data_IF_317582675750
#
_entry.id   IF_317582675750
#
_cell.length_a   1.000
_cell.length_b   1.000
_cell.length_c   1.000
_cell.angle_alpha   90.00
_cell.angle_beta   90.00
_cell.angle_gamma   90.00
#
_symmetry.space_group_name_H-M   'P 1'
#
loop_
_entity.id
_entity.type
_entity.pdbx_description
1 polymer ?
#
# COMPACT_ATOMS: atom_id res chain seq x y z
N UNK A 1 6.09 6.05 24.25
CA UNK A 1 6.39 5.60 22.94
C UNK A 1 6.02 5.44 21.68
N UNK A 2 6.43 5.91 20.89
CA UNK A 2 5.77 5.78 19.43
C UNK A 2 5.22 4.73 19.50
N UNK A 3 4.35 4.75 18.70
CA UNK A 3 3.42 3.22 18.27
C UNK A 3 3.79 2.47 17.08
N UNK A 4 4.61 1.45 17.88
CA UNK A 4 5.59 0.50 16.65
C UNK A 4 4.70 0.23 15.50
N UNK A 5 3.17 0.10 15.36
CA UNK A 5 2.19 -0.10 14.34
C UNK A 5 2.75 0.37 13.34
N UNK A 6 3.03 -0.77 12.10
CA UNK A 6 3.34 -0.75 10.87
C UNK A 6 1.69 -0.91 10.02
N UNK A 7 1.54 -0.22 8.87
CA UNK A 7 0.75 0.07 8.33
C UNK A 7 1.09 -0.62 6.61
N UNK A 8 0.68 -1.17 5.49
CA UNK A 8 1.16 -1.53 3.89
C UNK A 8 1.92 -0.13 3.54
N UNK A 9 1.28 0.63 3.87
CA UNK A 9 2.14 2.27 3.42
C UNK A 9 2.86 2.23 4.23
N UNK A 10 3.25 2.23 5.50
CA UNK A 10 4.87 2.76 6.31
C UNK A 10 5.81 1.12 6.09
N UNK A 11 4.65 0.34 5.81
CA UNK A 11 6.00 -1.02 5.33
C UNK A 11 6.53 -0.46 4.04
N UNK A 12 5.92 -0.38 2.98
CA UNK A 12 6.46 -0.08 1.48
C UNK A 12 7.57 1.31 2.08
N UNK A 13 7.17 2.45 2.62
CA UNK A 13 8.14 3.66 3.24
C UNK A 13 9.18 2.72 3.67
N UNK A 14 9.46 2.03 4.78
CA UNK A 14 10.56 1.26 5.13
C UNK A 14 11.74 0.90 4.65
N UNK A 15 10.71 -0.32 3.38
CA UNK A 15 11.59 -0.81 2.23
C UNK A 15 12.50 -0.07 1.46
N UNK A 16 11.61 1.51 1.16
CA UNK A 16 12.29 2.09 0.65
C UNK A 16 13.77 3.06 1.14
N UNK A 17 13.74 3.07 2.90
CA UNK A 17 14.09 3.92 3.28
C UNK A 17 14.07 4.04 4.78
N UNK A 18 14.71 3.56 5.58
CA UNK A 18 14.56 3.72 7.22
C UNK A 18 14.56 4.97 7.78
N UNK A 19 15.44 5.85 7.10
CA UNK A 19 15.04 7.23 7.85
C UNK A 19 13.89 7.65 7.72
N UNK A 20 13.22 7.86 5.98
CA UNK A 20 11.95 8.29 5.72
C UNK A 20 10.83 7.71 6.89
N UNK A 21 11.18 6.10 6.75
CA UNK A 21 9.86 5.45 8.27
C UNK A 21 10.15 6.05 9.55
N UNK A 22 11.33 6.94 10.06
CA UNK A 22 11.87 6.98 10.97
C UNK A 22 11.05 8.66 11.48
N UNK A 23 11.37 9.27 10.39
CA UNK A 23 11.07 10.65 10.38
C UNK A 23 9.56 10.84 10.12
N UNK A 24 8.69 9.56 9.55
CA UNK A 24 7.58 9.52 9.36
C UNK A 24 6.68 9.38 10.64
N UNK A 25 7.13 8.53 11.54
CA UNK A 25 6.61 8.27 12.83
C UNK A 25 7.09 9.22 13.93
N UNK A 26 8.23 10.02 13.72
CA UNK A 26 8.68 10.58 15.08
C UNK A 26 9.13 12.04 14.89
N UNK A 27 8.88 12.63 13.28
CA UNK A 27 9.13 13.72 12.69
C UNK A 27 8.11 14.22 11.61
N UNK A 28 7.08 13.84 11.79
CA UNK A 28 5.77 14.18 10.61
C UNK A 28 5.99 15.25 10.09
N UNK A 29 6.40 16.61 11.24
CA UNK A 29 5.82 17.84 10.95
C UNK A 29 7.33 18.42 10.15
N UNK A 30 8.70 17.24 9.71
CA UNK A 30 9.15 17.70 8.70
C UNK A 30 9.30 17.03 7.33
N UNK A 31 8.28 16.27 7.08
CA UNK A 31 7.41 16.30 5.80
C UNK A 31 7.24 17.52 5.28
N UNK A 32 8.11 17.30 3.78
CA UNK A 32 7.26 18.65 2.78
C UNK A 32 6.14 18.31 2.02
N UNK A 33 5.89 19.31 2.23
CA UNK A 33 3.96 19.30 1.60
C UNK A 33 3.87 19.17 0.32
N UNK A 34 2.67 18.44 0.50
CA UNK A 34 2.08 17.38 -0.60
C UNK A 34 1.93 18.57 -1.74
N UNK A 35 2.09 18.47 -3.46
CA UNK A 35 2.14 18.97 -4.01
C UNK A 35 0.87 19.01 -4.53
N UNK A 36 0.50 19.72 -5.25
CA UNK A 36 -1.29 19.91 -5.74
C UNK A 36 -1.51 18.79 -6.77
N UNK A 37 -0.32 18.38 -7.60
CA UNK A 37 -0.67 17.46 -8.29
C UNK A 37 -0.50 16.15 -8.17
N UNK A 38 0.19 15.50 -6.76
CA UNK A 38 -0.07 14.32 -6.29
C UNK A 38 -1.16 14.53 -5.37
N UNK A 39 -1.97 14.98 -5.30
CA UNK A 39 -3.29 15.03 -4.21
C UNK A 39 -4.19 15.09 -5.40
N UNK A 40 -4.18 15.39 -6.83
CA UNK A 40 -5.03 15.17 -8.11
C UNK A 40 -4.87 13.15 -7.92
N UNK A 41 -3.39 12.83 -7.72
CA UNK A 41 -3.43 11.39 -8.17
C UNK A 41 -3.95 10.68 -6.87
N UNK A 42 -3.89 11.16 -5.86
CA UNK A 42 -4.70 10.33 -4.87
C UNK A 42 -6.41 10.53 -4.94
N UNK A 43 -6.48 11.74 -5.84
CA UNK A 43 -8.00 11.83 -5.89
C UNK A 43 -8.78 11.10 -6.63
N UNK A 44 -7.97 10.53 -8.09
CA UNK A 44 -8.03 9.78 -9.25
C UNK A 44 -7.90 7.99 -8.63
N UNK A 45 -7.09 7.87 -7.31
CA UNK A 45 -6.80 7.04 -6.85
C UNK A 45 -8.17 6.74 -6.37
N UNK A 46 -8.67 7.12 -5.45
CA UNK A 46 -10.18 6.89 -4.74
C UNK A 46 -10.67 6.30 -5.54
N UNK A 47 -11.22 7.66 -6.76
CA UNK A 47 -12.45 6.96 -7.74
C UNK A 47 -12.30 6.04 -8.36
N UNK A 48 -10.72 5.87 -8.97
CA UNK A 48 -10.87 4.19 -9.16
C UNK A 48 -11.08 3.63 -8.34
N UNK A 49 -10.70 3.10 -7.43
CA UNK A 49 -11.23 2.14 -6.08
C UNK A 49 -12.83 2.11 -6.20
N UNK A 50 -13.19 3.12 -6.28
CA UNK A 50 -14.97 2.94 -6.40
C UNK A 50 -15.08 2.47 -7.41
N UNK A 51 -15.12 2.46 -8.64
CA UNK A 51 -15.19 2.19 -9.88
C UNK A 51 -15.18 0.37 -9.91
N UNK A 52 -14.15 0.01 -9.14
CA UNK A 52 -13.26 -1.25 -9.14
C UNK A 52 -14.03 -2.21 -8.53
N UNK A 53 -14.73 -1.37 -7.20
CA UNK A 53 -15.41 -2.02 -6.74
C UNK A 53 -16.91 -2.54 -7.23
N UNK A 54 -17.13 -1.91 -8.22
CA UNK A 54 -18.64 -2.98 -9.48
C UNK A 54 -18.34 -3.76 -10.54
N UNK A 55 -16.83 -4.71 -10.24
CA UNK A 55 -16.23 -5.65 -10.72
C UNK A 55 -17.37 -6.79 -10.08
N UNK A 56 -17.39 -6.47 -8.70
CA UNK A 56 -18.11 -6.97 -7.40
C UNK A 56 -18.94 -6.62 -6.69
N UNK A 57 -20.15 -6.56 -7.22
CA UNK A 57 -20.91 -5.79 -6.79
C UNK A 57 -21.91 -6.53 -5.24
N UNK A 58 -22.78 -5.46 -4.47
CA UNK A 58 -23.14 -5.70 -3.36
C UNK A 58 -22.23 -6.32 -1.87
N UNK A 59 -21.28 -5.73 -1.91
CA UNK A 59 -20.20 -6.02 -0.58
C UNK A 59 -20.46 -5.35 0.33
N UNK A 60 -20.12 -5.64 1.67
CA UNK A 60 -20.36 -4.97 2.71
C UNK A 60 -18.82 -4.24 2.83
N UNK A 61 -19.46 -2.96 2.91
CA UNK A 61 -18.29 -1.80 3.32
C UNK A 61 -18.12 -1.76 4.86
N UNK A 62 -16.42 -2.00 4.45
CA UNK A 62 -15.78 -2.20 6.29
C UNK A 62 -15.14 -0.69 6.46
N UNK A 63 -14.90 0.25 5.58
CA UNK A 63 -14.61 1.31 5.58
C UNK A 63 -14.64 2.13 6.94
N UNK A 64 -13.65 2.19 7.40
CA UNK A 64 -13.15 3.25 8.85
C UNK A 64 -14.05 4.95 8.50
N UNK A 65 -14.55 5.38 9.46
CA UNK A 65 -15.59 6.87 9.42
C UNK A 65 -14.16 7.36 9.30
N UNK A 66 -13.34 7.55 9.53
CA UNK A 66 -11.85 8.04 9.43
C UNK A 66 -10.50 7.66 9.52
N UNK A 67 -9.70 7.73 8.72
CA UNK A 67 -8.13 6.97 8.93
C UNK A 67 -7.56 6.75 10.28
N UNK A 68 -8.02 7.33 11.59
CA UNK A 68 -7.71 6.97 12.93
C UNK A 68 -8.86 5.98 13.78
N UNK A 69 -9.73 5.77 12.89
CA UNK A 69 -10.35 4.44 12.88
C UNK A 69 -10.56 3.60 12.52
N UNK A 70 -8.99 3.02 12.02
CA UNK A 70 -8.81 1.72 11.28
C UNK A 70 -8.80 0.42 11.87
N UNK A 71 -8.83 0.90 13.45
CA UNK A 71 -8.64 -0.60 14.30
C UNK A 71 -10.56 -0.99 14.30
N UNK A 72 -11.06 0.20 14.26
CA UNK A 72 -13.09 0.01 14.23
C UNK A 72 -13.32 -0.91 13.22
N UNK A 73 -12.49 -0.59 11.50
CA UNK A 73 -12.78 -1.30 10.43
C UNK A 73 -12.13 -2.97 10.25
N UNK A 74 -11.20 -3.42 11.53
CA UNK A 74 -10.68 -4.78 11.70
C UNK A 74 -11.69 -5.73 12.08
N UNK A 75 -12.70 -4.97 13.08
CA UNK A 75 -14.03 -5.44 13.97
C UNK A 75 -15.17 -5.85 13.23
N UNK A 76 -15.11 -4.41 12.02
CA UNK A 76 -16.37 -4.41 10.74
C UNK A 76 -16.00 -5.92 10.14
N UNK A 77 -14.94 -5.74 9.28
CA UNK A 77 -14.63 -6.62 8.75
C UNK A 77 -14.90 -8.22 9.72
N UNK A 78 -13.98 -8.67 10.75
CA UNK A 78 -14.16 -9.76 11.10
C UNK A 78 -15.74 -10.27 11.49
N UNK A 79 -16.46 -9.06 11.74
CA UNK A 79 -18.16 -9.30 11.90
C UNK A 79 -18.70 -9.31 10.51
N UNK A 80 -18.62 -9.41 9.18
CA UNK A 80 -18.95 -9.38 7.69
C UNK A 80 -18.69 -11.12 7.58
N UNK A 81 -17.33 -11.12 8.28
CA UNK A 81 -16.61 -12.54 7.92
C UNK A 81 -17.37 -13.27 8.58
N UNK A 82 -18.00 -13.24 9.64
CA UNK A 82 -18.54 -14.33 10.74
C UNK A 82 -20.00 -14.28 10.34
N UNK A 83 -20.43 -13.22 9.69
CA UNK A 83 -22.15 -12.97 9.05
C UNK A 83 -22.30 -13.72 7.43
N UNK A 84 -21.03 -14.34 7.43
CA UNK A 84 -21.16 -15.02 6.19
C UNK A 84 -21.33 -14.25 4.49
N UNK A 85 -21.20 -12.64 4.93
CA UNK A 85 -20.89 -12.15 4.04
C UNK A 85 -19.93 -12.24 2.84
N UNK A 86 -19.72 -12.46 1.46
CA UNK A 86 -18.89 -13.45 0.89
C UNK A 86 -17.95 -11.83 0.10
N UNK A 87 -18.46 -10.76 -0.14
CA UNK A 87 -18.12 -9.48 -0.37
C UNK A 87 -17.83 -8.73 0.40
N UNK A 88 -16.40 -8.08 0.94
CA UNK A 88 -16.21 -7.60 1.39
C UNK A 88 -15.46 -6.24 0.71
N UNK A 89 -15.79 -4.38 1.00
CA UNK A 89 -14.89 -3.75 0.76
C UNK A 89 -13.91 -3.39 1.65
N UNK A 90 -12.49 -2.24 1.75
CA UNK A 90 -11.70 -1.54 2.37
C UNK A 90 -11.62 -2.59 3.86
N UNK A 91 -11.96 -4.05 3.33
CA UNK A 91 -11.20 -5.67 4.49
C UNK A 91 -10.30 -4.84 5.08
N UNK A 92 -10.27 -5.04 6.64
CA UNK A 92 -8.93 -4.28 7.36
C UNK A 92 -8.71 -5.81 8.40
N UNK A 93 -7.39 -5.91 8.37
CA UNK A 93 -6.84 -7.21 9.07
C UNK A 93 -5.84 -6.37 10.01
N UNK A 94 -5.19 -7.02 11.10
CA UNK A 94 -4.08 -6.71 12.00
C UNK A 94 -3.38 -8.27 12.69
N UNK A 95 -2.14 -8.26 12.14
CA UNK A 95 -1.23 -9.14 12.72
C UNK A 95 0.21 -8.72 13.27
N UNK A 96 0.12 -8.96 14.28
CA UNK A 96 1.76 -8.96 14.41
C UNK A 96 2.13 -7.35 14.84
N UNK A 97 1.02 -6.42 14.59
CA UNK A 97 1.41 -5.00 15.04
C UNK A 97 1.32 -4.26 13.47
N UNK A 98 1.02 -4.93 12.39
CA UNK A 98 0.86 -4.57 11.22
C UNK A 98 -0.55 -4.43 11.18
N UNK A 99 -0.92 -3.25 10.41
CA UNK A 99 -2.35 -3.06 9.80
C UNK A 99 -2.35 -3.57 7.83
N UNK A 100 -3.32 -3.43 7.47
CA UNK A 100 -3.32 -3.97 6.22
C UNK A 100 -4.78 -3.51 6.09
N UNK A 101 -5.22 -2.84 4.97
CA UNK A 101 -6.66 -3.00 4.63
C UNK A 101 -6.36 -2.72 3.13
N UNK A 102 -7.62 -3.92 2.50
CA UNK A 102 -7.35 -4.68 1.39
C UNK A 102 -8.74 -3.89 0.23
N UNK A 103 -8.80 -3.52 -0.20
CA UNK A 103 -9.75 -2.88 -1.32
C UNK A 103 -10.72 -4.04 -1.66
N UNK A 104 -10.66 -5.03 -1.78
CA UNK A 104 -11.42 -5.96 -2.20
C UNK A 104 -11.95 -7.48 -1.72
N UNK A 105 -12.66 -7.57 -0.99
CA UNK A 105 -11.75 -9.38 -0.20
C UNK A 105 -13.57 -10.19 -0.72
N UNK A 106 -13.26 -11.16 -1.80
CA UNK A 106 -14.47 -12.15 -2.15
C UNK A 106 -13.97 -13.50 -2.22
N UNK A 107 -15.36 -13.98 -1.43
CA UNK A 107 -15.19 -15.44 -1.10
C UNK A 107 -16.14 -16.54 -2.26
N UNK A 108 -15.74 -17.45 -2.90
CA UNK A 108 -16.36 -18.02 -3.67
C UNK A 108 -16.06 -19.49 -3.17
N UNK A 109 -16.25 -20.82 -3.94
CA UNK A 109 -16.12 -22.06 -3.86
C UNK A 109 -15.13 -22.31 -3.10
N UNK A 110 -13.67 -21.91 -4.07
CA UNK A 110 -11.83 -22.08 -3.48
C UNK A 110 -11.79 -21.52 -2.41
N UNK A 111 -12.37 -20.55 -1.68
CA UNK A 111 -12.02 -19.73 -0.69
C UNK A 111 -12.21 -18.42 -1.06
N UNK A 112 -11.32 -17.55 0.09
CA UNK A 112 -11.05 -16.38 -0.15
C UNK A 112 -9.79 -15.58 -1.12
N UNK A 113 -10.10 -14.98 -1.66
CA UNK A 113 -9.79 -14.04 -2.97
C UNK A 113 -9.37 -12.72 -2.43
N UNK A 114 -8.22 -12.02 -2.97
CA UNK A 114 -7.97 -10.38 -1.96
C UNK A 114 -7.83 -9.73 -3.62
N UNK A 115 -8.29 -8.74 -4.04
CA UNK A 115 -8.25 -7.45 -5.07
C UNK A 115 -7.60 -6.43 -4.27
N UNK A 116 -6.36 -5.94 -4.67
CA UNK A 116 -5.66 -4.54 -4.60
C UNK A 116 -5.76 -3.75 -5.69
N UNK A 117 -6.70 -2.88 -5.54
CA UNK A 117 -6.57 -1.99 -6.80
C UNK A 117 -5.46 -0.90 -6.70
N UNK A 118 -5.05 -0.37 -8.21
CA UNK A 118 -4.15 0.36 -8.79
C UNK A 118 -4.77 1.07 -9.87
N UNK A 119 -4.28 2.76 -9.84
CA UNK A 119 -5.01 3.41 -10.71
C UNK A 119 -3.64 3.58 -11.86
N UNK A 120 -2.66 2.64 -12.36
CA UNK A 120 -1.66 2.01 -12.92
C UNK A 120 -2.18 1.42 -14.30
N UNK A 121 -1.49 1.27 -15.27
CA UNK A 121 -1.70 0.30 -16.46
C UNK A 121 -1.17 -0.85 -16.01
N UNK A 122 0.15 -1.11 -15.00
CA UNK A 122 0.58 -2.25 -15.22
C UNK A 122 0.97 -2.64 -13.54
N UNK A 123 1.19 -4.24 -13.18
CA UNK A 123 1.98 -4.38 -12.13
C UNK A 123 3.01 -3.82 -12.04
N UNK A 124 3.90 -3.70 -11.01
CA UNK A 124 4.98 -2.82 -10.64
C UNK A 124 5.49 -3.91 -9.11
N UNK A 125 6.80 -4.18 -9.14
CA UNK A 125 7.94 -4.95 -8.01
C UNK A 125 7.28 -4.25 -6.63
N UNK A 126 6.94 -2.85 -6.49
CA UNK A 126 6.68 -2.15 -5.39
C UNK A 126 4.71 -2.90 -4.87
N UNK A 127 3.90 -2.96 -6.21
CA UNK A 127 3.02 -3.45 -5.93
C UNK A 127 2.87 -5.21 -5.59
N UNK A 128 3.51 -6.12 -6.29
CA UNK A 128 3.88 -7.13 -5.49
C UNK A 128 4.28 -7.11 -3.65
N UNK A 129 5.03 -6.41 -3.27
CA UNK A 129 5.39 -6.27 -1.90
C UNK A 129 4.28 -5.57 -1.29
N UNK A 130 3.68 -4.53 -1.74
CA UNK A 130 2.33 -4.09 -1.09
C UNK A 130 1.39 -5.58 -0.54
N UNK A 131 1.01 -6.02 -1.72
CA UNK A 131 0.00 -7.58 -2.06
C UNK A 131 0.75 -8.45 -0.99
N UNK A 132 2.50 -8.61 -0.45
CA UNK A 132 2.98 -9.40 0.11
C UNK A 132 2.55 -9.06 1.25
N UNK A 133 2.78 -7.76 1.80
CA UNK A 133 2.65 -7.57 3.56
C UNK A 133 0.89 -7.19 3.75
N UNK A 134 0.46 -8.01 2.55
CA UNK A 134 -1.25 -8.06 2.97
C UNK A 134 -1.67 -9.17 3.08
N UNK A 135 -1.28 -10.07 2.18
CA UNK A 135 -1.35 -11.46 2.12
C UNK A 135 -0.78 -12.04 3.62
N UNK A 136 0.58 -11.81 3.94
CA UNK A 136 0.97 -11.85 5.11
C UNK A 136 -0.12 -11.67 6.39
N UNK A 137 -0.79 -10.23 6.31
CA UNK A 137 -1.32 -9.88 7.48
C UNK A 137 -3.12 -10.66 7.60
N UNK A 138 -3.96 -11.10 6.62
CA UNK A 138 -4.73 -11.37 5.79
C UNK A 138 -4.72 -13.14 6.32
N UNK A 139 -3.41 -13.68 6.37
CA UNK A 139 -3.49 -15.07 6.22
C UNK A 139 -2.59 -15.20 8.02
N UNK A 140 -2.34 -14.52 8.30
CA UNK A 140 -1.84 -14.54 9.97
C UNK A 140 -2.85 -14.45 10.66
N UNK A 141 -4.03 -13.78 9.95
CA UNK A 141 -5.54 -13.43 10.96
C UNK A 141 -6.41 -14.34 10.88
N UNK A 142 -6.22 -15.45 10.19
CA UNK A 142 -6.66 -16.80 10.31
C UNK A 142 -8.13 -17.20 9.00
N UNK A 143 -7.53 -15.90 7.91
CA UNK A 143 -8.61 -16.06 6.82
C UNK A 143 -7.47 -16.84 5.51
N UNK A 144 -8.14 -17.68 5.26
CA UNK A 144 -7.61 -19.10 4.23
C UNK A 144 -7.76 -18.39 2.64
N UNK A 145 -6.64 -17.49 2.34
CA UNK A 145 -6.90 -16.92 1.56
C UNK A 145 -6.23 -17.44 0.02
N UNK A 146 -6.85 -17.93 -0.98
CA UNK A 146 -6.61 -18.72 -2.29
C UNK A 146 -5.32 -17.92 -3.22
N UNK A 147 -5.69 -16.43 -3.42
CA UNK A 147 -5.45 -16.01 -4.34
C UNK A 147 -4.89 -14.50 -3.73
N UNK A 148 -4.42 -13.44 -4.65
CA UNK A 148 -4.04 -12.45 -4.37
C UNK A 148 -3.55 -11.42 -5.75
N UNK A 149 -4.46 -10.63 -5.89
CA UNK A 149 -4.31 -10.02 -7.59
C UNK A 149 -4.24 -8.69 -7.64
N UNK A 150 -3.82 -8.02 -8.67
CA UNK A 150 -3.93 -6.63 -8.41
C UNK A 150 -4.89 -6.28 -10.04
N UNK A 151 -5.68 -5.43 -9.47
CA UNK A 151 -6.78 -4.75 -10.17
C UNK A 151 -6.07 -3.45 -10.64
N UNK A 152 -5.84 -3.24 -11.80
CA UNK A 152 -5.49 -2.43 -13.05
C UNK A 152 -5.78 -1.53 -14.10
N UNK A 153 -5.48 -0.55 -14.24
CA UNK A 153 -6.16 0.19 -16.06
C UNK A 153 -5.99 -0.63 -16.87
N UNK A 154 -6.96 -1.41 -17.71
CA UNK A 154 -6.81 -1.34 -19.06
C UNK A 154 -6.57 -0.44 -20.36
N UNK A 155 -5.20 -0.18 -20.60
CA UNK A 155 -5.15 0.88 -21.19
C UNK A 155 -4.89 0.26 -22.68
N UNK A 156 -5.58 -0.69 -23.50
CA UNK A 156 -5.89 -0.94 -24.19
C UNK A 156 -7.65 -0.70 -24.56
N UNK A 157 -8.47 -0.32 -23.50
CA UNK A 157 -9.42 -0.03 -23.45
C UNK A 157 -9.97 1.35 -24.01
N UNK A 158 -10.92 1.61 -24.91
CA UNK A 158 -11.52 3.03 -25.60
C UNK A 158 -12.60 2.68 -25.31
N UNK A 159 -13.10 3.63 -24.44
CA UNK A 159 -15.01 4.10 -24.21
C UNK A 159 -15.34 4.36 -25.44
N UNK A 160 -16.22 3.49 -25.87
CA UNK A 160 -17.49 3.94 -26.83
C UNK A 160 -18.94 3.59 -26.52
N UNK A 161 -19.46 5.04 -26.20
CA UNK A 161 -20.68 4.78 -25.31
C UNK A 161 -20.54 4.31 -24.09
N UNK A 162 -21.68 3.96 -23.17
CA UNK A 162 -21.30 3.78 -21.90
C UNK A 162 -20.03 3.12 -21.60
N UNK A 163 -19.55 3.40 -20.18
CA UNK A 163 -18.70 2.84 -19.50
C UNK A 163 -18.41 1.32 -18.84
N UNK A 164 -17.80 0.74 -19.69
CA UNK A 164 -17.64 -1.08 -19.76
C UNK A 164 -16.54 -1.28 -17.83
N UNK A 165 -17.16 -1.74 -17.59
CA UNK A 165 -16.13 -1.74 -16.04
C UNK A 165 -14.90 -3.14 -16.14
N UNK A 166 -15.69 -4.37 -16.85
CA UNK A 166 -15.37 -5.56 -17.16
C UNK A 166 -14.08 -5.19 -18.46
N UNK A 167 -13.94 -4.11 -19.02
CA UNK A 167 -12.79 -4.06 -20.15
C UNK A 167 -11.97 -2.87 -19.52
N UNK A 168 -12.46 -1.76 -18.62
CA UNK A 168 -11.85 -0.94 -18.23
C UNK A 168 -10.65 -1.57 -17.45
N UNK A 169 -10.76 -2.56 -16.56
CA UNK A 169 -9.96 -3.15 -15.63
C UNK A 169 -9.37 -4.32 -16.22
N UNK A 170 -8.26 -4.68 -15.87
CA UNK A 170 -7.59 -5.68 -15.75
C UNK A 170 -7.15 -6.12 -14.57
N UNK A 171 -7.16 -7.83 -14.32
CA UNK A 171 -7.34 -8.43 -12.84
C UNK A 171 -5.92 -9.51 -13.39
N UNK A 172 -4.96 -9.14 -12.41
CA UNK A 172 -3.74 -10.15 -12.55
C UNK A 172 -3.58 -10.72 -11.30
N UNK A 173 -3.21 -11.79 -11.36
CA UNK A 173 -3.00 -12.29 -10.29
C UNK A 173 -1.45 -12.39 -9.89
N UNK A 174 -1.47 -11.72 -8.43
CA UNK A 174 0.40 -11.42 -8.14
C UNK A 174 0.48 -13.15 -6.91
N UNK A 175 0.15 -14.10 -6.83
CA UNK A 175 0.11 -14.68 -5.90
C UNK A 175 1.59 -15.24 -5.51
N UNK A 176 1.68 -15.89 -6.94
CA UNK A 176 3.36 -16.59 -7.07
C UNK A 176 4.12 -15.56 -6.79
N UNK A 177 4.42 -14.56 -7.41
CA UNK A 177 5.64 -13.52 -7.22
C UNK A 177 5.61 -13.19 -5.09
N UNK A 178 3.96 -13.41 -4.66
CA UNK A 178 4.05 -12.87 -3.33
C UNK A 178 4.70 -14.38 -2.36
N UNK A 179 4.31 -15.44 -2.89
CA UNK A 179 4.84 -16.55 -2.60
C UNK A 179 6.21 -16.53 -2.45
N UNK A 180 6.79 -16.25 -2.89
CA UNK A 180 8.45 -16.10 -3.87
C UNK A 180 8.96 -14.64 -2.33
N UNK A 181 8.46 -13.62 -2.36
CA UNK A 181 8.28 -12.45 -1.54
C UNK A 181 8.38 -12.84 0.23
N UNK A 182 7.24 -13.50 0.34
CA UNK A 182 6.41 -14.15 1.57
C UNK A 182 7.52 -14.55 2.88
N UNK A 183 8.58 -15.19 2.67
CA UNK A 183 9.63 -15.87 3.56
C UNK A 183 10.29 -14.75 4.03
N UNK A 184 10.59 -13.57 3.11
CA UNK A 184 11.11 -11.93 3.98
C UNK A 184 10.12 -11.51 4.70
N UNK A 185 8.71 -11.44 4.64
CA UNK A 185 8.15 -10.44 5.49
C UNK A 185 8.36 -10.19 6.78
N UNK A 186 8.69 -11.50 7.90
CA UNK A 186 8.46 -11.89 9.27
C UNK A 186 9.76 -10.53 9.22
N UNK A 187 11.23 -11.04 8.89
CA UNK A 187 12.23 -10.32 9.04
C UNK A 187 12.16 -8.52 9.14
N UNK A 188 11.33 -8.47 7.71
CA UNK A 188 11.54 -7.10 7.54
C UNK A 188 10.29 -6.15 8.49
N UNK A 189 9.20 -6.72 8.61
CA UNK A 189 8.54 -6.33 9.83
C UNK A 189 9.08 -5.86 11.32
N UNK A 190 9.99 -7.22 11.26
CA UNK A 190 10.93 -6.91 12.54
C UNK A 190 11.42 -5.62 12.66
N UNK A 191 12.62 -5.95 11.83
CA UNK A 191 13.59 -5.07 11.51
C UNK A 191 13.30 -3.31 11.10
N UNK A 192 11.85 -3.31 10.72
CA UNK A 192 11.25 -1.73 10.33
C UNK A 192 10.63 -1.46 11.72
N UNK A 193 10.13 -2.58 12.44
CA UNK A 193 10.01 -2.06 13.78
C UNK A 193 11.16 -1.80 14.90
N UNK A 194 11.74 -2.08 14.95
CA UNK A 194 13.38 -2.15 15.47
C UNK A 194 13.55 -0.68 14.84
N UNK A 195 13.51 -0.41 14.05
CA UNK A 195 13.61 1.17 13.63
C UNK A 195 12.80 2.49 13.99
N UNK A 196 11.25 1.83 14.29
CA UNK A 196 10.87 2.79 14.51
C UNK A 196 10.94 2.64 16.01
N UNK A 197 11.12 1.94 16.85
CA UNK A 197 11.36 1.61 18.58
C UNK A 197 12.91 2.37 18.94
N UNK A 198 13.39 2.17 17.75
CA UNK A 198 15.17 3.38 18.01
C UNK A 198 15.21 4.45 18.53
N UNK A 199 15.96 4.93 19.41
CA UNK A 199 15.89 6.38 20.22
C UNK A 199 16.35 7.28 18.99
N UNK A 200 17.49 6.96 18.50
CA UNK A 200 18.37 7.32 17.11
C UNK A 200 17.70 7.40 15.49
N UNK A 201 17.81 8.43 15.15
CA UNK A 201 17.47 8.52 13.59
C UNK A 201 18.70 7.31 12.59
N UNK A 202 18.06 6.66 12.03
CA UNK A 202 18.86 5.55 10.99
C UNK A 202 19.93 6.70 10.32
N UNK A 203 21.10 5.96 10.11
CA UNK A 203 22.09 6.98 9.36
C UNK A 203 22.19 6.05 8.05
N UNK A 204 21.19 6.75 7.09
CA UNK A 204 20.81 6.77 5.82
C UNK A 204 21.23 8.13 4.67
N UNK A 205 22.36 7.83 3.76
CA UNK A 205 22.78 8.88 3.26
C UNK A 205 21.57 9.48 1.81
N UNK A 206 21.64 10.06 1.60
CA UNK A 206 20.89 10.42 0.42
C UNK A 206 21.33 9.67 -1.14
N UNK A 207 20.23 9.24 -1.92
CA UNK A 207 20.79 8.14 -2.88
C UNK A 207 19.72 8.11 -4.33
N UNK A 208 19.66 7.20 -4.74
CA UNK A 208 18.43 6.72 -5.51
C UNK A 208 17.16 6.46 -5.09
N UNK A 209 17.21 5.91 -3.47
CA UNK A 209 16.52 5.90 -3.28
C UNK A 209 15.28 6.75 -2.76
N UNK A 210 15.70 8.19 -2.74
CA UNK A 210 15.04 9.03 -2.22
C UNK A 210 14.08 9.32 -3.16
N UNK A 211 14.21 8.80 -4.71
CA UNK A 211 13.38 9.10 -6.06
C UNK A 211 12.26 7.86 -6.25
N UNK A 212 13.62 6.92 -5.83
CA UNK A 212 13.07 5.69 -6.43
C UNK A 212 12.40 4.57 -5.28
N UNK A 213 10.90 3.66 -4.93
CA UNK A 213 9.89 3.78 -6.18
C UNK A 213 9.03 4.60 -6.46
N UNK A 214 9.09 5.82 -5.38
CA UNK A 214 8.24 6.73 -4.79
C UNK A 214 9.48 8.60 -4.88
N UNK A 215 9.08 9.15 -5.13
CA UNK A 215 9.39 10.72 -4.52
C UNK A 215 9.34 10.72 -2.78
N UNK A 216 10.60 10.71 -2.18
CA UNK A 216 10.63 10.50 -0.74
C UNK A 216 10.58 12.24 0.00
N UNK A 217 9.02 12.40 0.84
CA UNK A 217 8.28 13.52 1.45
C UNK A 217 9.19 14.19 2.87
N UNK A 218 10.42 13.71 2.36
CA UNK A 218 11.31 14.11 3.11
C UNK A 218 12.69 14.69 2.57
N UNK A 219 12.60 14.76 1.07
CA UNK A 219 13.86 15.42 0.62
C UNK A 219 14.16 16.57 1.01
N UNK A 220 13.46 17.65 1.36
CA UNK A 220 13.77 18.79 1.82
C UNK A 220 14.27 19.06 3.07
N UNK A 221 14.24 17.93 3.84
CA UNK A 221 14.72 17.73 4.85
C UNK A 221 16.68 17.08 5.11
N UNK A 222 16.63 15.99 3.91
CA UNK A 222 17.65 15.20 3.83
C UNK A 222 18.39 15.87 2.98
N UNK A 223 18.47 16.67 1.79
CA UNK A 223 18.38 17.20 1.14
C UNK A 223 19.47 18.58 1.24
N UNK A 224 19.31 19.34 2.51
CA UNK A 224 18.89 20.62 3.09
C UNK A 224 20.79 20.74 2.73
N UNK A 225 21.68 20.10 3.17
CA UNK A 225 22.87 20.35 2.81
C UNK A 225 23.46 20.59 1.21
N UNK A 226 23.20 19.93 0.33
CA UNK A 226 22.76 19.86 -0.83
C UNK A 226 23.33 21.41 -1.53
N UNK A 227 24.17 22.26 -1.98
CA UNK A 227 23.95 23.41 -2.50
C UNK A 227 22.86 23.20 -3.81
N UNK A 228 22.13 24.56 -4.30
CA UNK A 228 21.41 24.67 -5.51
C UNK A 228 22.07 24.04 -6.64
N UNK A 229 23.22 24.57 -6.54
CA UNK A 229 23.96 23.94 -7.88
C UNK A 229 24.94 23.25 -7.38
N UNK A 230 24.71 21.84 -8.35
CA UNK A 230 25.91 20.40 -7.49
C UNK A 230 25.85 19.74 -8.70
N UNK A 231 26.52 18.62 -8.38
CA UNK A 231 26.66 17.31 -9.55
C UNK A 231 25.27 16.55 -9.39
N UNK A 232 24.29 16.60 -8.72
CA UNK A 232 23.03 16.22 -9.03
C UNK A 232 22.24 17.36 -10.08
N UNK A 233 22.71 18.42 -10.29
CA UNK A 233 22.22 19.13 -11.49
C UNK A 233 22.94 19.09 -13.05
N UNK A 234 23.98 17.76 -12.97
CA UNK A 234 24.37 17.22 -14.48
C UNK A 234 23.19 16.13 -15.17
N UNK A 235 22.62 16.50 -16.21
CA UNK A 235 21.78 16.20 -17.01
C UNK A 235 22.45 14.74 -17.70
N UNK A 236 21.96 13.77 -17.10
CA UNK A 236 22.18 12.34 -17.44
C UNK A 236 23.12 11.46 -16.46
N UNK A 237 23.81 12.23 -15.07
CA UNK A 237 24.55 11.49 -13.99
C UNK A 237 23.38 10.63 -13.51
N UNK A 238 24.33 9.66 -13.42
CA UNK A 238 23.67 8.25 -12.67
C UNK A 238 23.43 9.18 -11.14
N UNK A 239 22.55 8.88 -10.78
CA UNK A 239 22.46 9.87 -9.35
C UNK A 239 22.19 8.50 -8.15
#
# INVERSE_FOLDING_TARGET
MANSRLSKSTFIRGLQCEKSLYLYKHHYRLKDPTPSSLQAVFDQGTNIGLLAQELFPYGADASPENHFKMVESVGKTLKFISKGESIIYEATFQYNNVLAALDILVKDEEGWKAYEVKSSTKVSETYIKDAAIQYYTITNSGVDLKDISIVHINNQYTKDGELDIHQLFTIESVYDQVLEFLPRIPNEVRRLKNVIESPEVPNVDIGNHCSDPYDCDFKGTCWKHIPGYSVFNISRLNK
#
